data_IF_179978289242
#
_entry.id   IF_179978289242
#
_cell.length_a   1.000
_cell.length_b   1.000
_cell.length_c   1.000
_cell.angle_alpha   90.00
_cell.angle_beta   90.00
_cell.angle_gamma   90.00
#
_symmetry.space_group_name_H-M   'P 1'
#
loop_
_entity.id
_entity.type
_entity.pdbx_description
1 polymer ?
#
# COMPACT_ATOMS: atom_id res chain seq x y z
N UNK A 1 10.06 -11.11 -8.70
CA UNK A 1 8.77 -10.59 -9.50
C UNK A 1 8.01 -9.85 -8.41
N UNK A 2 7.48 -8.62 -8.78
CA UNK A 2 6.22 -7.95 -8.02
C UNK A 2 5.32 -8.03 -8.91
N UNK A 3 4.16 -7.75 -8.32
CA UNK A 3 3.09 -7.43 -8.27
C UNK A 3 2.24 -5.87 -7.80
N UNK A 4 1.27 -5.38 -8.44
CA UNK A 4 0.77 -4.00 -8.25
C UNK A 4 -0.61 -4.35 -7.64
N UNK A 5 -1.32 -4.30 -6.59
CA UNK A 5 -2.83 -4.55 -6.90
C UNK A 5 -3.67 -2.52 -6.22
N UNK A 6 -4.41 -2.70 -7.43
CA UNK A 6 -4.71 -1.54 -6.78
C UNK A 6 -6.53 -1.44 -6.34
N UNK A 7 -6.55 -1.19 -5.28
CA UNK A 7 -7.76 -1.14 -4.14
C UNK A 7 -8.26 0.20 -4.80
N UNK A 8 -10.13 0.15 -4.47
CA UNK A 8 -10.63 1.03 -4.26
C UNK A 8 -10.47 2.00 -3.25
N UNK A 9 -10.72 1.40 -1.96
CA UNK A 9 -10.84 2.26 -0.79
C UNK A 9 -10.14 1.34 0.33
N UNK A 10 -9.90 1.69 1.39
CA UNK A 10 -9.07 1.24 2.43
C UNK A 10 -9.57 -0.17 3.04
N UNK A 11 -10.71 -0.69 2.53
CA UNK A 11 -11.00 -2.01 3.19
C UNK A 11 -10.57 -2.86 2.02
N UNK A 12 -10.65 -2.70 1.38
CA UNK A 12 -9.57 -3.67 0.29
C UNK A 12 -8.04 -3.77 0.50
N UNK A 13 -7.32 -2.43 0.88
CA UNK A 13 -6.16 -2.31 1.25
C UNK A 13 -5.58 -3.10 2.32
N UNK A 14 -6.55 -2.99 3.37
CA UNK A 14 -6.59 -3.89 4.81
C UNK A 14 -6.69 -5.32 4.56
N UNK A 15 -7.88 -5.37 3.67
CA UNK A 15 -7.93 -7.17 3.68
C UNK A 15 -6.80 -8.04 2.46
N UNK A 16 -5.96 -7.40 1.22
CA UNK A 16 -4.96 -7.72 0.84
C UNK A 16 -3.56 -7.57 1.78
N UNK A 17 -3.34 -6.43 2.58
CA UNK A 17 -2.51 -5.66 3.15
C UNK A 17 -2.68 -7.22 4.41
N UNK A 18 -3.41 -7.53 4.80
CA UNK A 18 -4.03 -8.08 6.05
C UNK A 18 -3.59 -9.35 5.79
N UNK A 19 -4.15 -10.44 4.29
CA UNK A 19 -3.89 -11.44 3.76
C UNK A 19 -2.45 -12.16 3.53
N UNK A 20 -1.57 -11.25 2.75
CA UNK A 20 -0.41 -10.83 2.16
C UNK A 20 0.20 -11.70 3.57
N UNK A 21 0.40 -10.68 4.84
CA UNK A 21 1.41 -10.10 5.72
C UNK A 21 0.95 -11.20 6.51
N UNK A 22 -0.21 -11.64 6.89
CA UNK A 22 -0.67 -12.96 7.97
C UNK A 22 0.35 -13.98 8.16
N UNK A 23 1.13 -15.00 6.78
CA UNK A 23 2.31 -15.19 6.61
C UNK A 23 3.78 -14.89 6.04
N UNK A 24 3.27 -13.41 5.39
CA UNK A 24 4.43 -12.51 5.07
C UNK A 24 5.20 -11.93 6.00
N UNK A 25 5.70 -10.90 5.36
CA UNK A 25 6.49 -9.68 5.47
C UNK A 25 6.24 -8.13 5.30
N UNK A 26 5.62 -7.51 6.19
CA UNK A 26 5.31 -6.25 6.10
C UNK A 26 6.97 -5.67 4.88
N UNK A 27 6.81 -4.33 4.26
CA UNK A 27 7.68 -3.78 4.12
C UNK A 27 7.15 -2.09 4.05
N UNK A 28 8.03 -1.40 3.31
CA UNK A 28 7.55 0.26 3.26
C UNK A 28 6.88 0.69 2.19
N UNK A 29 6.31 1.95 2.42
CA UNK A 29 5.56 2.49 0.99
C UNK A 29 4.19 1.61 0.42
N UNK A 30 3.89 0.66 0.93
CA UNK A 30 2.56 0.44 0.74
C UNK A 30 3.14 -1.66 -0.01
N UNK A 31 4.36 -1.64 0.39
CA UNK A 31 4.91 -2.93 -0.19
C UNK A 31 5.19 -4.28 0.99
N UNK A 32 4.95 -5.28 0.48
CA UNK A 32 4.61 -6.56 1.65
C UNK A 32 4.96 -7.32 0.97
N UNK A 33 5.66 -8.93 1.24
CA UNK A 33 6.01 -9.61 0.79
C UNK A 33 5.40 -10.86 1.23
N UNK A 34 4.61 -12.23 0.13
CA UNK A 34 4.25 -13.19 0.82
C UNK A 34 5.24 -14.56 1.23
N UNK A 35 4.36 -15.53 1.93
CA UNK A 35 4.80 -16.47 2.33
C UNK A 35 5.77 -16.77 1.29
N UNK A 36 5.61 -17.01 -0.08
CA UNK A 36 5.95 -17.33 -0.74
C UNK A 36 7.61 -16.10 -1.78
N UNK A 37 8.12 -15.71 -1.32
CA UNK A 37 8.96 -14.84 -1.56
C UNK A 37 8.52 -13.38 -2.45
N UNK A 38 7.34 -13.28 -2.98
CA UNK A 38 6.95 -12.32 -3.89
C UNK A 38 6.85 -11.16 -3.31
N UNK A 39 6.94 -10.22 -4.37
CA UNK A 39 7.05 -9.11 -3.85
C UNK A 39 5.28 -8.34 -3.81
N UNK A 40 4.48 -7.82 -3.28
CA UNK A 40 3.40 -7.48 -3.82
C UNK A 40 3.56 -5.42 -3.13
N UNK A 41 2.66 -5.02 -4.18
CA UNK A 41 2.78 -3.66 -3.82
C UNK A 41 1.17 -3.28 -3.80
N UNK A 42 0.79 -2.63 -2.26
CA UNK A 42 -0.60 -2.98 -2.26
C UNK A 42 -1.32 -1.04 -2.10
N UNK A 43 -1.81 -0.82 -3.57
CA UNK A 43 -1.82 1.19 -3.52
C UNK A 43 -3.15 1.36 -3.62
N UNK A 44 -3.94 2.54 -3.59
CA UNK A 44 -5.04 3.09 -3.63
C UNK A 44 -4.92 3.03 -5.30
N UNK A 45 -6.23 2.86 -6.32
CA UNK A 45 -6.48 3.09 -7.45
C UNK A 45 -5.58 4.50 -8.15
N UNK A 46 -6.31 5.47 -6.76
CA UNK A 46 -6.28 6.94 -7.31
C UNK A 46 -4.92 7.79 -6.68
N UNK A 47 -3.73 6.25 -6.48
CA UNK A 47 -2.60 7.24 -5.76
C UNK A 47 -1.86 7.83 -6.95
N UNK A 48 -1.91 8.10 -8.01
CA UNK A 48 -1.67 8.65 -8.98
C UNK A 48 -1.69 10.39 -8.61
N UNK A 49 -3.26 10.35 -8.41
CA UNK A 49 -4.08 11.75 -8.14
C UNK A 49 -3.30 12.38 -6.81
N UNK A 50 -3.50 11.36 -5.93
CA UNK A 50 -3.24 11.79 -4.55
C UNK A 50 -1.85 12.13 -4.15
N UNK A 51 -0.44 11.51 -4.91
CA UNK A 51 0.67 11.78 -5.24
C UNK A 51 0.82 13.51 -5.53
N UNK A 52 0.13 13.61 -6.32
CA UNK A 52 0.23 15.52 -6.60
C UNK A 52 -0.17 16.22 -5.41
N UNK A 53 -0.94 15.65 -4.46
CA UNK A 53 -1.02 16.80 -3.36
C UNK A 53 0.69 17.19 -2.31
N UNK A 54 0.32 18.02 -2.12
CA UNK A 54 1.59 18.45 -1.16
C UNK A 54 1.47 17.34 0.28
N UNK A 55 2.43 16.99 0.50
CA UNK A 55 2.74 16.47 1.78
C UNK A 55 1.89 14.58 0.87
N UNK A 56 1.38 14.37 0.35
CA UNK A 56 1.29 12.90 0.44
C UNK A 56 2.52 11.65 0.03
N UNK A 57 3.57 12.23 -0.89
CA UNK A 57 5.24 11.46 -0.64
C UNK A 57 5.34 11.44 0.83
N UNK A 58 5.12 12.64 1.12
CA UNK A 58 5.74 12.22 2.61
C UNK A 58 5.41 11.18 3.39
N UNK A 59 3.84 11.28 3.40
CA UNK A 59 3.16 10.55 3.94
C UNK A 59 3.41 8.63 3.92
N UNK A 60 3.11 8.56 2.25
CA UNK A 60 3.50 7.17 1.88
C UNK A 60 5.08 7.02 2.10
N UNK A 61 6.17 7.40 2.21
CA UNK A 61 7.46 6.93 2.71
C UNK A 61 7.57 7.14 4.12
N UNK A 62 6.69 7.45 4.88
CA UNK A 62 6.95 7.11 6.12
C UNK A 62 5.84 6.15 7.13
N UNK A 63 5.17 5.57 5.88
CA UNK A 63 4.18 4.50 6.36
C UNK A 63 4.46 2.95 5.81
N UNK A 64 4.28 1.79 6.75
CA UNK A 64 4.53 0.83 5.95
C UNK A 64 2.81 0.66 4.93
N UNK A 65 1.99 0.73 5.42
CA UNK A 65 1.04 0.19 4.74
C UNK A 65 -0.02 1.99 5.06
N UNK A 66 -0.29 1.93 3.22
CA UNK A 66 -0.86 2.87 3.03
C UNK A 66 -2.37 3.16 3.68
N UNK A 67 -2.72 4.39 3.85
CA UNK A 67 -3.56 5.00 4.61
C UNK A 67 -4.63 5.95 3.82
N UNK A 68 -5.42 5.97 2.97
CA UNK A 68 -5.77 6.69 2.02
C UNK A 68 -6.11 8.23 2.52
N UNK A 69 -6.99 8.33 3.40
CA UNK A 69 -7.37 9.57 4.03
C UNK A 69 -6.03 10.07 4.58
N UNK A 70 -5.26 9.92 4.99
CA UNK A 70 -3.27 10.22 4.95
C UNK A 70 -2.88 11.27 3.69
N UNK A 71 -3.38 10.60 2.63
CA UNK A 71 -2.56 10.65 1.34
C UNK A 71 -3.51 12.50 0.73
N UNK A 72 -4.95 12.42 1.22
CA UNK A 72 -5.80 13.44 0.99
C UNK A 72 -5.73 14.89 1.84
N UNK A 73 -5.12 14.29 2.96
CA UNK A 73 -4.93 15.16 4.24
C UNK A 73 -6.26 15.64 4.70
#
# INVERSE_FOLDING_TARGET
>A
MSLTILCKDQQEIDYFWNTITKKGKESMCGWCKDEFGVSWQIVPEQIATLLKRPGANEALIRKKKIIIQELIG
#
